data_IF_201167537129
#
_entry.id   IF_201167537129
#
_cell.length_a   1.000
_cell.length_b   1.000
_cell.length_c   1.000
_cell.angle_alpha   90.00
_cell.angle_beta   90.00
_cell.angle_gamma   90.00
#
_symmetry.space_group_name_H-M   'P 1'
#
loop_
_entity.id
_entity.type
_entity.pdbx_description
1 polymer ?
#
# COMPACT_ATOMS: atom_id res chain seq x y z
N UNK A 1 14.79 11.38 -10.17
CA UNK A 1 14.14 10.54 -8.94
C UNK A 1 13.47 9.27 -9.23
N UNK A 2 13.51 8.78 -8.99
CA UNK A 2 12.76 7.51 -9.67
C UNK A 2 11.47 6.93 -8.66
N UNK A 3 10.79 7.77 -9.17
CA UNK A 3 9.30 7.59 -8.90
C UNK A 3 8.74 6.47 -8.63
N UNK A 4 8.38 6.04 -7.53
CA UNK A 4 8.00 5.04 -6.48
C UNK A 4 6.89 4.18 -7.45
N UNK A 5 5.75 4.93 -8.17
CA UNK A 5 4.41 5.11 -8.65
C UNK A 5 4.25 5.92 -10.30
N UNK A 6 3.12 5.15 -10.31
CA UNK A 6 3.31 5.80 -11.65
C UNK A 6 2.39 7.02 -12.17
N UNK A 7 2.62 8.22 -12.60
CA UNK A 7 2.29 9.34 -12.31
C UNK A 7 1.20 9.40 -14.10
N UNK A 8 1.95 9.18 -15.30
CA UNK A 8 1.24 8.84 -16.44
C UNK A 8 0.06 8.30 -16.04
N UNK A 9 -0.24 6.93 -15.42
CA UNK A 9 -1.63 6.34 -15.05
C UNK A 9 -2.39 7.05 -14.31
N UNK A 10 -1.68 7.96 -13.46
CA UNK A 10 -2.94 9.09 -12.69
C UNK A 10 -3.54 9.89 -13.51
N UNK A 11 -2.63 10.84 -14.25
CA UNK A 11 -3.05 11.63 -15.76
C UNK A 11 -3.81 10.52 -16.89
N UNK A 12 -3.40 9.50 -16.85
CA UNK A 12 -4.83 8.90 -17.82
C UNK A 12 -5.86 8.74 -17.22
N UNK A 13 -6.39 8.31 -15.73
CA UNK A 13 -7.29 8.06 -15.02
C UNK A 13 -8.09 9.14 -14.56
N UNK A 14 -7.11 10.23 -14.30
CA UNK A 14 -7.90 11.43 -13.16
C UNK A 14 -7.84 12.65 -14.54
N UNK A 15 -7.11 13.06 -15.60
CA UNK A 15 -6.54 13.90 -16.31
C UNK A 15 -5.55 14.22 -15.48
N UNK A 16 -5.06 15.50 -16.50
CA UNK A 16 -3.65 16.70 -16.58
C UNK A 16 -3.74 17.81 -15.16
N UNK A 17 -5.02 17.57 -14.37
CA UNK A 17 -5.28 18.55 -13.34
C UNK A 17 -4.55 18.20 -12.13
N UNK A 18 -3.67 19.46 -12.01
CA UNK A 18 -2.68 18.87 -10.98
C UNK A 18 -3.22 19.14 -9.31
N UNK A 19 -4.08 19.99 -8.75
CA UNK A 19 -5.02 19.74 -8.03
C UNK A 19 -5.71 18.73 -7.80
N UNK A 20 -6.16 17.28 -8.60
CA UNK A 20 -6.86 16.23 -8.65
C UNK A 20 -5.68 15.14 -8.23
N UNK A 21 -5.12 15.21 -9.01
CA UNK A 21 -3.17 14.93 -9.10
C UNK A 21 -3.15 14.37 -7.50
N UNK A 22 -2.54 15.94 -6.99
CA UNK A 22 -2.20 16.18 -5.64
C UNK A 22 -3.45 15.62 -4.55
N UNK A 23 -4.56 15.74 -4.59
CA UNK A 23 -5.57 14.91 -3.81
C UNK A 23 -5.46 12.98 -3.73
N UNK A 24 -5.30 12.80 -4.67
CA UNK A 24 -5.25 10.86 -5.30
C UNK A 24 -3.81 10.91 -4.36
N UNK A 25 -2.54 11.83 -4.80
CA UNK A 25 -1.38 11.36 -4.07
C UNK A 25 -0.97 11.14 -2.82
N UNK A 26 -1.97 12.68 -2.12
CA UNK A 26 -2.40 12.21 -0.38
C UNK A 26 -2.78 11.30 -0.55
N UNK A 27 -4.38 11.09 -0.86
CA UNK A 27 -5.30 10.15 0.09
C UNK A 27 -4.30 8.54 -0.24
N UNK A 28 -3.84 8.26 -1.11
CA UNK A 28 -2.65 7.46 -1.42
C UNK A 28 -1.84 7.27 -0.48
N UNK A 29 -1.02 8.25 0.20
CA UNK A 29 0.26 8.76 0.91
C UNK A 29 -0.91 8.37 2.70
N UNK A 30 -1.81 8.77 2.79
CA UNK A 30 -2.45 8.79 4.25
C UNK A 30 -2.88 6.83 4.42
N UNK A 31 -3.55 6.60 2.99
CA UNK A 31 -3.76 4.93 3.21
C UNK A 31 -2.78 4.35 3.60
N UNK A 32 -1.28 4.77 3.00
CA UNK A 32 0.18 3.88 2.93
C UNK A 32 0.11 4.11 4.56
N UNK A 33 0.67 4.88 4.89
CA UNK A 33 0.70 5.54 6.42
C UNK A 33 -0.10 4.62 7.44
N UNK A 34 -1.56 4.77 7.32
CA UNK A 34 -2.57 4.20 8.01
C UNK A 34 -2.57 2.63 8.39
N UNK A 35 -2.10 1.82 7.06
CA UNK A 35 -2.14 0.61 6.87
C UNK A 35 -0.39 0.13 7.53
N UNK A 36 0.60 0.76 7.65
CA UNK A 36 1.32 0.69 8.38
C UNK A 36 1.48 0.26 9.70
N UNK A 37 1.14 1.53 9.72
CA UNK A 37 0.27 1.48 11.65
C UNK A 37 -0.27 0.34 12.20
N UNK A 38 -1.60 0.32 11.24
CA UNK A 38 -2.42 -0.93 11.76
C UNK A 38 -1.79 -2.38 11.75
N UNK A 39 -1.21 -2.40 10.85
CA UNK A 39 -0.36 -4.12 10.46
C UNK A 39 0.65 -3.97 11.26
N UNK A 40 1.03 -3.05 12.06
CA UNK A 40 2.56 -3.18 12.66
C UNK A 40 1.86 -3.92 14.20
N UNK A 41 0.79 -2.77 14.81
CA UNK A 41 0.23 -2.45 16.08
C UNK A 41 -0.93 -3.36 16.60
N UNK A 42 -1.07 -4.46 15.62
CA UNK A 42 -2.14 -4.92 15.95
C UNK A 42 -1.53 -6.53 15.50
N UNK A 43 -1.48 -8.19 15.94
CA UNK A 43 -1.59 -9.50 15.86
C UNK A 43 -3.08 -9.79 15.53
N UNK A 44 -3.97 -9.40 15.28
CA UNK A 44 -5.22 -9.67 14.54
C UNK A 44 -5.33 -9.80 12.90
N UNK A 45 -5.19 -10.52 12.25
CA UNK A 45 -5.20 -11.59 11.15
C UNK A 45 -6.10 -10.73 10.41
N UNK A 46 -7.51 -10.83 10.74
CA UNK A 46 -8.47 -9.83 10.15
C UNK A 46 -8.46 -8.49 10.32
N UNK A 47 -7.75 -7.15 10.97
CA UNK A 47 -7.17 -6.46 10.87
C UNK A 47 -6.24 -6.10 9.72
N UNK A 48 -5.52 -6.79 9.98
CA UNK A 48 -4.32 -6.87 8.95
C UNK A 48 -4.74 -7.07 7.78
N UNK A 49 -5.47 -8.43 7.64
CA UNK A 49 -6.01 -8.35 5.74
C UNK A 49 -6.37 -7.12 5.34
N UNK A 50 -7.61 -6.83 5.95
CA UNK A 50 -8.11 -5.56 5.55
C UNK A 50 -7.05 -4.22 5.20
N UNK A 51 -6.67 -3.93 6.34
CA UNK A 51 -5.38 -3.13 5.57
C UNK A 51 -4.98 -3.29 4.67
N UNK A 52 -3.82 -4.49 4.97
CA UNK A 52 -3.10 -4.76 3.08
C UNK A 52 -4.06 -4.81 2.18
N UNK A 53 -5.79 -5.24 1.93
CA UNK A 53 -6.21 -5.34 1.11
C UNK A 53 -6.63 -3.57 0.45
N UNK A 54 -6.89 -3.11 1.46
CA UNK A 54 -7.05 -1.56 0.97
C UNK A 54 -5.77 -1.10 0.39
N UNK A 55 -4.67 -1.11 0.85
CA UNK A 55 -3.57 -0.81 0.32
C UNK A 55 -2.69 -1.39 -0.89
N UNK A 56 -3.17 -2.38 -0.92
CA UNK A 56 -3.09 -2.93 -2.78
C UNK A 56 -4.37 -2.93 -3.30
N UNK A 57 -5.54 -2.45 -3.11
CA UNK A 57 -6.28 -1.55 -4.19
C UNK A 57 -5.82 -0.04 -4.70
N UNK A 58 -5.18 0.63 -3.58
CA UNK A 58 -4.75 1.84 -3.93
C UNK A 58 -3.39 2.09 -4.46
N UNK A 59 -2.51 1.61 -4.01
CA UNK A 59 -1.35 0.69 -4.95
C UNK A 59 -1.63 0.26 -6.23
N UNK A 60 -2.68 -0.42 -6.77
CA UNK A 60 -2.82 -0.67 -7.92
C UNK A 60 -3.41 0.61 -8.58
N UNK A 61 -4.31 1.46 -8.11
CA UNK A 61 -5.13 2.65 -9.05
C UNK A 61 -3.65 3.54 -9.49
N UNK A 62 -2.67 3.42 -8.47
CA UNK A 62 -1.76 4.40 -8.49
C UNK A 62 -0.40 3.73 -8.98
N UNK A 63 -0.40 2.47 -9.20
CA UNK A 63 0.88 2.03 -9.90
C UNK A 63 2.32 1.90 -9.26
N UNK A 64 1.98 1.73 -8.14
CA UNK A 64 2.82 1.39 -7.01
C UNK A 64 3.18 0.04 -7.35
N UNK A 65 3.49 -0.28 -7.99
CA UNK A 65 3.42 -1.93 -8.62
C UNK A 65 4.35 -3.13 -7.47
N UNK A 66 5.93 -2.34 -6.58
CA UNK A 66 6.19 -2.98 -5.58
C UNK A 66 5.33 -2.85 -4.54
N UNK A 67 5.10 -2.00 -3.95
CA UNK A 67 4.23 -1.91 -2.59
C UNK A 67 3.08 -3.03 -2.51
N UNK A 68 2.27 -2.66 -4.28
CA UNK A 68 1.04 -3.86 -4.24
C UNK A 68 1.66 -5.14 -3.73
N UNK A 69 2.28 -5.63 -4.74
CA UNK A 69 3.15 -7.26 -4.39
C UNK A 69 3.10 -7.62 -2.99
N UNK A 70 3.76 -6.37 -2.24
CA UNK A 70 4.04 -6.79 -0.72
C UNK A 70 2.88 -6.95 -0.16
N UNK A 71 1.92 -5.95 -0.13
CA UNK A 71 0.85 -6.17 0.26
C UNK A 71 -0.34 -6.94 0.43
N UNK A 72 -0.28 -7.78 -1.45
CA UNK A 72 -1.17 -8.54 -1.58
C UNK A 72 -0.05 -10.30 -0.77
N UNK A 73 1.14 -10.09 -0.75
CA UNK A 73 1.53 -11.09 0.21
C UNK A 73 1.32 -10.90 1.57
N UNK A 74 1.11 -9.66 2.23
CA UNK A 74 0.89 -9.54 3.24
C UNK A 74 -0.71 -9.94 3.70
N UNK A 75 -1.41 -9.28 2.55
CA UNK A 75 -3.01 -10.01 2.53
C UNK A 75 -3.23 -11.62 2.87
N UNK A 76 -2.50 -12.40 1.91
CA UNK A 76 -2.71 -13.95 1.94
C UNK A 76 -1.93 -14.46 2.95
N UNK A 77 -0.94 -13.99 3.46
CA UNK A 77 -0.32 -14.32 4.80
C UNK A 77 -1.66 -14.66 6.03
N UNK A 78 -2.14 -13.01 5.90
CA UNK A 78 -3.23 -13.15 7.16
C UNK A 78 -4.27 -13.73 6.62
N UNK A 79 -5.11 -13.65 5.74
CA UNK A 79 -5.96 -15.10 5.25
C UNK A 79 -5.79 -16.33 5.34
N UNK A 80 -4.45 -16.44 5.85
CA UNK A 80 -3.97 -17.85 5.63
C UNK A 80 -4.02 -18.38 7.21
N UNK A 81 -4.22 -17.39 8.43
CA UNK A 81 -3.85 -17.44 9.60
C UNK A 81 -2.34 -18.00 9.51
N UNK A 82 -1.55 -17.19 9.25
CA UNK A 82 0.31 -17.04 9.01
C UNK A 82 0.74 -15.64 9.75
N UNK A 83 0.51 -15.55 10.88
CA UNK A 83 1.09 -14.37 11.60
C UNK A 83 2.28 -14.23 11.27
N UNK A 84 3.31 -15.66 11.99
CA UNK A 84 4.79 -15.79 12.08
C UNK A 84 5.33 -15.02 10.17
N UNK A 85 4.27 -15.01 8.99
CA UNK A 85 4.72 -15.10 7.48
C UNK A 85 4.53 -13.20 7.73
N UNK A 86 3.64 -12.83 8.33
CA UNK A 86 3.23 -11.30 8.38
C UNK A 86 4.27 -11.22 8.69
N UNK A 87 4.63 -10.89 9.84
CA UNK A 87 5.78 -10.57 10.44
C UNK A 87 7.37 -10.26 9.73
N UNK A 88 7.43 -11.65 9.37
CA UNK A 88 8.68 -11.61 7.96
C UNK A 88 8.45 -10.84 7.06
N UNK A 89 7.39 -10.26 6.76
CA UNK A 89 6.96 -9.73 5.27
C UNK A 89 6.70 -8.16 5.84
N UNK A 90 7.15 -7.84 6.93
CA UNK A 90 6.98 -6.57 7.65
C UNK A 90 7.63 -5.61 7.10
N UNK A 91 9.00 -5.58 7.52
CA UNK A 91 10.44 -5.23 7.27
C UNK A 91 10.37 -4.86 5.02
N UNK A 92 10.23 -5.65 5.04
CA UNK A 92 9.93 -5.85 3.53
C UNK A 92 8.51 -4.38 3.38
N UNK A 93 7.42 -4.15 3.68
CA UNK A 93 6.49 -3.94 3.71
C UNK A 93 6.30 -2.46 3.68
N UNK A 94 7.17 -2.30 5.20
CA UNK A 94 7.72 -1.08 5.82
C UNK A 94 8.56 -0.41 4.95
N UNK A 95 9.59 -0.96 3.72
CA UNK A 95 10.53 0.00 3.57
C UNK A 95 9.65 0.03 2.26
N UNK A 96 9.11 -0.67 1.13
CA UNK A 96 8.01 -0.22 0.39
C UNK A 96 7.29 1.23 0.54
N UNK A 97 6.71 1.27 1.76
CA UNK A 97 5.89 2.13 1.90
C UNK A 97 6.87 3.40 2.37
N UNK A 98 7.62 3.70 2.87
CA UNK A 98 8.77 4.30 2.82
C UNK A 98 9.37 5.08 1.68
N UNK A 99 9.69 4.26 0.51
CA UNK A 99 9.96 4.66 -0.41
C UNK A 99 9.02 5.29 -1.29
N UNK A 100 7.30 5.12 -1.43
CA UNK A 100 6.36 6.17 -1.48
C UNK A 100 5.65 7.33 -0.63
N UNK A 101 6.05 7.51 0.35
CA UNK A 101 5.73 7.77 1.65
C UNK A 101 6.69 9.07 2.46
#
# INVERSE_FOLDING_TARGET
MTQAYDRDKLVELFGDDPATLAEVEREFLDTARVAEREIRDTDDLVVIARAAHRLKGASGMIGAASLRRVAEAVERAAKADDLPSVRRLYDMFSNEVQRVA
#
